data_IF_916511800735
#
_entry.id   IF_916511800735
#
_cell.length_a   1.000
_cell.length_b   1.000
_cell.length_c   1.000
_cell.angle_alpha   90.00
_cell.angle_beta   90.00
_cell.angle_gamma   90.00
#
_symmetry.space_group_name_H-M   'P 1'
#
loop_
_entity.id
_entity.type
_entity.pdbx_description
1 polymer ?
#
# COMPACT_ATOMS: atom_id res chain seq x y z
N UNK A 1 -59.57 -33.11 -42.65
CA UNK A 1 -58.76 -32.24 -41.69
C UNK A 1 -57.80 -32.44 -41.47
N UNK A 2 -56.21 -31.64 -41.76
CA UNK A 2 -55.29 -32.26 -41.87
C UNK A 2 -54.66 -31.04 -40.90
N UNK A 3 -54.17 -31.72 -39.61
CA UNK A 3 -53.54 -31.37 -38.55
C UNK A 3 -52.15 -30.93 -38.90
N UNK A 4 -52.08 -29.54 -39.36
CA UNK A 4 -50.74 -28.80 -39.57
C UNK A 4 -50.15 -28.25 -38.45
N UNK A 5 -48.96 -28.51 -37.64
CA UNK A 5 -48.47 -28.63 -36.63
C UNK A 5 -47.31 -29.35 -36.41
N UNK A 6 -45.85 -28.87 -36.07
CA UNK A 6 -44.84 -30.10 -35.76
C UNK A 6 -45.32 -29.92 -34.22
N UNK A 7 -46.13 -30.86 -33.81
CA UNK A 7 -45.98 -30.90 -32.53
C UNK A 7 -44.82 -31.60 -31.73
N UNK A 8 -43.92 -32.41 -32.17
CA UNK A 8 -42.83 -32.85 -31.37
C UNK A 8 -41.65 -31.48 -31.63
N UNK A 9 -41.58 -30.41 -32.77
CA UNK A 9 -40.93 -29.45 -32.57
C UNK A 9 -41.57 -28.19 -31.65
N UNK A 10 -43.13 -28.50 -31.24
CA UNK A 10 -43.68 -27.51 -30.31
C UNK A 10 -42.86 -27.91 -28.54
N UNK A 11 -42.99 -29.34 -28.70
CA UNK A 11 -42.44 -29.93 -27.42
C UNK A 11 -40.88 -29.63 -27.81
N UNK A 12 -40.10 -29.57 -28.45
CA UNK A 12 -38.70 -29.76 -28.29
C UNK A 12 -38.69 -27.69 -28.32
N UNK A 13 -39.22 -27.29 -28.44
CA UNK A 13 -39.16 -25.28 -28.08
C UNK A 13 -39.73 -25.19 -26.74
N UNK A 14 -40.33 -26.03 -25.86
CA UNK A 14 -40.96 -26.30 -24.80
C UNK A 14 -40.11 -26.89 -23.95
N UNK A 15 -39.18 -27.96 -24.04
CA UNK A 15 -37.56 -28.29 -23.28
C UNK A 15 -36.87 -27.46 -23.34
N UNK A 16 -36.12 -26.70 -24.48
CA UNK A 16 -35.16 -25.95 -24.62
C UNK A 16 -35.56 -24.08 -23.85
N UNK A 17 -37.02 -24.06 -23.25
CA UNK A 17 -36.80 -22.83 -22.58
C UNK A 17 -37.24 -22.81 -21.23
N UNK A 18 -37.66 -24.23 -20.78
CA UNK A 18 -37.64 -24.10 -19.34
C UNK A 18 -36.29 -24.30 -18.27
N UNK A 19 -35.22 -23.92 -19.06
CA UNK A 19 -34.06 -23.98 -18.17
C UNK A 19 -33.78 -22.71 -17.61
N UNK A 20 -35.38 -22.21 -17.08
CA UNK A 20 -35.02 -20.86 -15.83
C UNK A 20 -35.18 -22.04 -14.56
N UNK A 21 -33.49 -22.46 -14.06
CA UNK A 21 -33.40 -22.54 -12.61
C UNK A 21 -33.88 -22.04 -12.09
N UNK A 22 -35.26 -22.02 -11.56
CA UNK A 22 -35.45 -21.84 -10.26
C UNK A 22 -33.97 -21.82 -9.39
N UNK A 23 -33.44 -21.05 -9.35
CA UNK A 23 -32.89 -21.12 -8.10
C UNK A 23 -33.39 -20.99 -6.89
N UNK A 24 -33.36 -22.18 -6.46
CA UNK A 24 -33.98 -22.61 -5.02
C UNK A 24 -33.47 -21.57 -4.02
N UNK A 25 -34.60 -20.76 -3.63
CA UNK A 25 -33.69 -19.78 -2.77
C UNK A 25 -33.13 -20.46 -1.62
N UNK A 26 -32.35 -19.98 -1.45
CA UNK A 26 -31.15 -21.29 -0.31
C UNK A 26 -31.56 -20.21 0.63
N UNK A 27 -32.20 -20.70 1.73
CA UNK A 27 -32.91 -20.52 2.66
C UNK A 27 -31.65 -20.14 3.44
N UNK A 28 -30.67 -20.89 3.66
CA UNK A 28 -29.37 -20.85 4.35
C UNK A 28 -28.48 -19.37 4.10
N UNK A 29 -29.12 -18.68 2.79
CA UNK A 29 -28.49 -17.22 2.84
C UNK A 29 -28.73 -16.48 3.17
N UNK A 30 -30.36 -16.61 4.69
CA UNK A 30 -30.70 -15.36 5.13
C UNK A 30 -30.39 -16.10 7.13
N UNK A 31 -29.66 -17.06 7.10
CA UNK A 31 -29.04 -17.54 8.47
C UNK A 31 -28.61 -16.46 9.42
N UNK A 32 -28.25 -15.74 8.84
CA UNK A 32 -27.62 -14.54 9.36
C UNK A 32 -28.32 -13.77 10.18
N UNK A 33 -29.27 -13.17 9.76
CA UNK A 33 -30.83 -12.58 10.60
C UNK A 33 -31.35 -13.64 12.04
N UNK A 34 -31.06 -14.57 11.70
CA UNK A 34 -31.65 -15.37 13.21
C UNK A 34 -30.36 -15.90 14.11
N UNK A 35 -28.78 -15.64 13.34
CA UNK A 35 -28.04 -15.37 14.54
C UNK A 35 -28.16 -14.20 15.09
N UNK A 36 -28.22 -12.71 13.99
CA UNK A 36 -28.55 -11.69 15.13
C UNK A 36 -29.74 -11.65 16.08
N UNK A 37 -30.89 -11.63 15.65
CA UNK A 37 -32.07 -11.62 16.48
C UNK A 37 -31.78 -12.08 17.81
N UNK A 38 -31.45 -13.50 17.97
CA UNK A 38 -30.85 -13.93 19.45
C UNK A 38 -29.11 -12.42 19.90
N UNK A 39 -28.95 -12.46 19.42
CA UNK A 39 -27.26 -11.99 20.09
C UNK A 39 -27.88 -10.98 20.20
N UNK A 40 -28.61 -9.94 19.73
CA UNK A 40 -29.31 -8.56 19.97
C UNK A 40 -30.46 -8.23 21.16
N UNK A 41 -30.87 -9.71 21.13
CA UNK A 41 -32.28 -9.36 22.26
C UNK A 41 -32.87 -9.00 21.16
N UNK A 42 -32.97 -8.41 20.40
CA UNK A 42 -34.46 -7.73 19.56
C UNK A 42 -35.59 -8.11 19.89
N UNK A 43 -36.61 -7.11 20.64
CA UNK A 43 -38.06 -7.40 20.39
C UNK A 43 -38.83 -7.71 18.76
N UNK A 44 -39.73 -8.43 19.27
CA UNK A 44 -41.00 -8.90 18.37
C UNK A 44 -40.85 -7.70 16.89
N UNK A 45 -41.07 -6.59 17.27
CA UNK A 45 -41.69 -6.34 16.50
C UNK A 45 -40.02 -5.48 15.33
N UNK A 46 -38.89 -5.61 15.86
CA UNK A 46 -37.68 -5.40 15.45
C UNK A 46 -37.31 -6.36 14.71
N UNK A 47 -37.81 -8.03 14.97
CA UNK A 47 -37.79 -9.05 14.66
C UNK A 47 -38.51 -8.93 13.23
N UNK A 48 -39.79 -8.61 13.24
CA UNK A 48 -40.55 -9.00 12.18
C UNK A 48 -39.74 -7.74 11.15
N UNK A 49 -39.62 -6.58 11.05
CA UNK A 49 -38.71 -5.89 10.95
C UNK A 49 -37.95 -5.83 9.88
N UNK A 50 -36.65 -6.86 10.71
CA UNK A 50 -35.60 -7.68 10.11
C UNK A 50 -35.26 -8.41 9.21
N UNK A 51 -36.26 -9.39 9.63
CA UNK A 51 -37.48 -10.64 8.49
C UNK A 51 -37.78 -9.90 6.61
N UNK A 52 -37.77 -8.65 7.22
CA UNK A 52 -38.44 -8.00 5.93
C UNK A 52 -36.92 -8.37 4.76
N UNK A 53 -35.88 -8.07 5.40
CA UNK A 53 -34.82 -7.71 4.75
C UNK A 53 -34.16 -8.86 3.78
N UNK A 54 -34.24 -8.91 1.82
CA UNK A 54 -33.80 -9.62 1.54
C UNK A 54 -32.43 -9.21 0.63
N UNK A 55 -31.38 -9.59 1.51
CA UNK A 55 -30.31 -9.47 1.26
C UNK A 55 -28.97 -10.00 1.84
N UNK A 56 -28.59 -10.63 0.90
CA UNK A 56 -27.02 -11.87 1.09
C UNK A 56 -25.98 -10.59 1.83
N UNK A 57 -25.32 -12.05 2.54
CA UNK A 57 -23.72 -11.46 2.98
C UNK A 57 -23.56 -10.76 2.18
N UNK A 58 -22.08 -9.79 2.21
CA UNK A 58 -21.06 -9.75 1.82
C UNK A 58 -19.51 -9.51 2.55
N UNK A 59 -18.80 -9.31 2.02
CA UNK A 59 -17.26 -9.19 2.74
C UNK A 59 -17.62 -8.20 4.09
N UNK A 60 -18.20 -7.05 4.02
CA UNK A 60 -18.03 -6.31 5.20
C UNK A 60 -19.65 -6.67 6.36
N UNK A 61 -20.11 -6.87 6.08
CA UNK A 61 -21.46 -8.11 6.85
C UNK A 61 -21.06 -9.02 7.30
N UNK A 62 -20.52 -9.80 6.98
CA UNK A 62 -19.76 -10.73 7.15
C UNK A 62 -18.98 -10.62 8.13
N UNK A 63 -18.45 -9.48 8.98
CA UNK A 63 -17.38 -8.85 9.72
C UNK A 63 -18.39 -8.70 11.13
N UNK A 64 -18.98 -9.59 11.89
CA UNK A 64 -19.75 -9.56 12.90
C UNK A 64 -19.92 -8.34 13.39
N UNK A 65 -18.81 -7.57 13.99
CA UNK A 65 -19.65 -6.07 14.36
C UNK A 65 -19.62 -4.75 13.26
N UNK A 66 -19.68 -4.84 12.11
CA UNK A 66 -20.17 -4.16 10.95
C UNK A 66 -21.16 -4.78 11.13
N UNK A 67 -21.64 -5.73 11.15
CA UNK A 67 -23.07 -6.39 10.66
C UNK A 67 -23.93 -5.19 11.87
N UNK A 68 -23.59 -6.06 13.11
CA UNK A 68 -24.47 -5.83 14.45
C UNK A 68 -24.54 -4.18 14.38
N UNK A 69 -23.66 -2.79 14.01
CA UNK A 69 -23.36 -2.06 13.98
C UNK A 69 -24.34 -1.53 12.60
N UNK A 70 -24.32 -2.04 11.57
CA UNK A 70 -25.64 -2.22 10.50
C UNK A 70 -26.55 -2.03 10.84
N UNK A 71 -27.42 -3.30 11.29
CA UNK A 71 -28.58 -3.71 11.85
C UNK A 71 -28.95 -2.93 13.08
N UNK A 72 -28.38 -2.35 13.80
CA UNK A 72 -28.47 -0.87 14.88
C UNK A 72 -28.88 -0.11 14.22
N UNK A 73 -28.19 0.28 13.42
CA UNK A 73 -28.62 2.14 13.06
C UNK A 73 -29.82 1.37 11.53
N UNK A 74 -29.70 0.56 10.73
CA UNK A 74 -30.93 -0.12 10.35
C UNK A 74 -32.65 0.22 11.33
N UNK A 75 -32.46 -0.77 12.43
CA UNK A 75 -33.46 -0.63 13.30
C UNK A 75 -34.01 1.02 13.65
N UNK A 76 -33.11 1.74 14.08
CA UNK A 76 -33.13 2.88 15.01
C UNK A 76 -33.91 4.01 13.59
N UNK A 77 -33.05 3.68 12.77
CA UNK A 77 -33.85 4.21 11.07
C UNK A 77 -35.06 4.28 10.56
N UNK A 78 -35.16 2.52 10.53
CA UNK A 78 -36.66 2.37 10.70
C UNK A 78 -37.62 3.15 11.61
N UNK A 79 -37.02 2.86 12.90
CA UNK A 79 -38.01 3.43 13.74
C UNK A 79 -38.21 4.78 14.18
N UNK A 80 -37.42 5.98 13.67
CA UNK A 80 -37.50 7.39 13.10
C UNK A 80 -38.36 7.26 12.09
N UNK A 81 -37.97 6.60 10.79
CA UNK A 81 -38.95 6.93 9.64
C UNK A 81 -40.39 6.58 10.09
N UNK A 82 -40.67 5.56 10.45
CA UNK A 82 -42.36 5.45 10.96
C UNK A 82 -43.01 6.77 12.15
N UNK A 83 -42.22 7.28 12.98
CA UNK A 83 -42.28 8.42 13.72
C UNK A 83 -42.83 9.46 12.68
N UNK A 84 -41.46 9.88 11.68
CA UNK A 84 -41.57 10.72 10.98
C UNK A 84 -43.18 10.69 10.40
N UNK A 85 -43.28 9.79 9.79
CA UNK A 85 -44.78 9.40 8.89
C UNK A 85 -45.83 9.69 9.71
N UNK A 86 -45.79 8.91 11.14
CA UNK A 86 -47.01 9.06 11.71
C UNK A 86 -47.25 11.09 12.59
N UNK A 87 -45.85 11.40 12.12
CA UNK A 87 -46.19 13.09 13.10
C UNK A 87 -46.89 13.53 11.78
N UNK A 88 -46.77 12.96 10.61
CA UNK A 88 -47.14 13.86 9.16
C UNK A 88 -48.65 13.39 9.11
N UNK A 89 -49.31 12.55 9.78
CA UNK A 89 -50.73 11.92 9.83
C UNK A 89 -50.72 10.59 8.65
N UNK A 90 -49.79 9.73 8.44
CA UNK A 90 -49.59 8.87 7.61
C UNK A 90 -49.34 7.56 8.39
N UNK A 91 -48.99 6.62 7.74
CA UNK A 91 -48.25 5.44 8.18
C UNK A 91 -46.98 4.99 7.33
N UNK A 92 -45.97 3.87 7.93
CA UNK A 92 -45.15 3.44 6.71
C UNK A 92 -45.83 2.73 6.27
N UNK A 93 -46.57 2.24 6.14
CA UNK A 93 -47.32 1.24 5.01
C UNK A 93 -47.72 1.86 4.26
N UNK A 94 -48.73 2.73 4.47
CA UNK A 94 -49.35 3.75 3.28
C UNK A 94 -48.21 4.48 2.35
N UNK A 95 -47.32 4.64 3.01
CA UNK A 95 -46.18 5.49 2.22
C UNK A 95 -45.44 4.82 1.18
N UNK A 96 -45.17 3.24 1.94
CA UNK A 96 -44.60 2.23 1.08
C UNK A 96 -45.55 2.09 0.07
N UNK A 97 -46.33 1.73 0.29
CA UNK A 97 -47.72 1.52 -0.64
C UNK A 97 -47.96 2.63 -1.69
N UNK A 98 -48.02 3.86 -1.32
CA UNK A 98 -47.50 5.29 -2.73
C UNK A 98 -46.73 5.23 -3.35
N UNK A 99 -45.27 4.65 -2.93
CA UNK A 99 -44.04 4.72 -3.47
C UNK A 99 -44.16 3.07 -4.66
N UNK A 100 -44.60 2.30 -3.82
CA UNK A 100 -44.75 0.75 -4.78
C UNK A 100 -45.47 0.99 -5.97
N UNK A 101 -46.58 1.94 -5.81
CA UNK A 101 -47.78 2.00 -7.13
C UNK A 101 -47.04 2.84 -7.84
N UNK A 102 -46.01 3.93 -7.77
CA UNK A 102 -45.36 4.91 -8.58
C UNK A 102 -44.53 3.79 -9.28
N UNK A 103 -43.81 3.11 -8.63
CA UNK A 103 -42.97 1.92 -8.91
C UNK A 103 -43.49 0.93 -10.23
N UNK A 104 -44.05 0.36 -9.97
CA UNK A 104 -44.89 -0.60 -10.26
C UNK A 104 -45.87 0.03 -11.54
N UNK A 105 -46.17 0.98 -11.70
CA UNK A 105 -46.99 1.35 -12.45
C UNK A 105 -45.62 2.17 -13.87
N UNK A 106 -44.77 2.97 -13.46
CA UNK A 106 -43.79 3.53 -14.07
C UNK A 106 -43.21 2.92 -14.49
N UNK A 107 -42.05 2.07 -13.46
CA UNK A 107 -40.94 0.98 -13.97
C UNK A 107 -41.31 -0.45 -14.27
N UNK A 108 -42.27 -0.83 -13.66
CA UNK A 108 -43.01 -2.53 -13.97
C UNK A 108 -43.89 -2.27 -15.64
N UNK A 109 -44.56 -1.11 -15.71
CA UNK A 109 -45.71 -0.75 -16.26
C UNK A 109 -47.09 -1.71 -16.32
N UNK A 110 -46.77 -1.93 -15.19
CA UNK A 110 -48.29 -3.06 -15.01
C UNK A 110 -49.49 -1.83 -14.34
N UNK A 111 -50.47 -2.39 -15.06
CA UNK A 111 -52.12 -2.23 -14.84
C UNK A 111 -52.59 -2.37 -13.19
N UNK A 112 -52.75 -1.21 -12.70
CA UNK A 112 -53.39 -1.24 -11.31
C UNK A 112 -54.54 -2.36 -11.34
N UNK A 113 -54.82 -3.08 -10.30
CA UNK A 113 -55.31 -4.09 -9.67
C UNK A 113 -55.13 -4.97 -10.32
N UNK A 114 -54.33 -5.32 -11.88
CA UNK A 114 -53.68 -6.79 -12.07
C UNK A 114 -53.33 -7.38 -10.87
N UNK A 115 -53.03 -9.19 -11.31
CA UNK A 115 -52.57 -10.05 -10.84
C UNK A 115 -50.72 -9.43 -10.52
N UNK A 116 -50.36 -9.56 -11.32
CA UNK A 116 -48.92 -8.96 -11.52
C UNK A 116 -49.08 -7.51 -10.49
N UNK A 117 -49.44 -6.38 -10.55
CA UNK A 117 -49.71 -5.37 -9.62
C UNK A 117 -49.61 -5.73 -8.44
N UNK A 118 -50.55 -6.71 -7.87
CA UNK A 118 -50.54 -7.28 -6.72
C UNK A 118 -49.45 -7.58 -6.09
N UNK A 119 -49.04 -8.66 -7.00
CA UNK A 119 -47.72 -9.20 -6.43
C UNK A 119 -46.29 -8.54 -6.61
N UNK A 120 -46.22 -7.76 -7.52
CA UNK A 120 -45.20 -6.67 -7.55
C UNK A 120 -45.35 -5.22 -6.25
N UNK A 121 -46.34 -5.21 -5.79
CA UNK A 121 -46.20 -4.01 -4.33
C UNK A 121 -45.20 -4.83 -3.59
N UNK A 122 -46.05 -6.25 -3.01
CA UNK A 122 -45.39 -7.01 -2.00
C UNK A 122 -44.16 -6.74 -2.25
N UNK A 123 -43.51 -7.32 -3.65
CA UNK A 123 -42.13 -7.25 -3.76
C UNK A 123 -41.32 -5.97 -3.86
N UNK A 124 -42.34 -4.87 -4.23
CA UNK A 124 -41.20 -3.21 -3.94
C UNK A 124 -41.13 -3.12 -2.78
N UNK A 125 -42.19 -3.63 -1.40
CA UNK A 125 -41.87 -3.38 0.07
C UNK A 125 -40.63 -3.91 0.52
N UNK A 126 -40.43 -5.32 0.15
CA UNK A 126 -39.13 -6.17 0.64
C UNK A 126 -38.04 -5.15 0.14
N UNK A 127 -38.03 -4.87 -1.23
CA UNK A 127 -37.03 -4.09 -1.85
C UNK A 127 -36.85 -3.02 -1.29
N UNK A 128 -37.62 -1.65 -1.19
CA UNK A 128 -37.14 -0.70 -0.08
C UNK A 128 -36.46 -1.24 1.34
N UNK A 129 -36.73 -2.28 2.28
CA UNK A 129 -36.19 -2.69 3.24
C UNK A 129 -34.71 -3.25 2.87
N UNK A 130 -34.52 -4.03 1.80
CA UNK A 130 -33.56 -4.13 1.45
C UNK A 130 -32.79 -3.01 0.84
N UNK A 131 -32.67 -1.69 0.20
CA UNK A 131 -32.36 -0.63 -0.53
C UNK A 131 -31.98 0.37 0.83
N UNK A 132 -33.17 0.53 1.90
CA UNK A 132 -32.64 0.74 3.17
C UNK A 132 -31.49 0.07 4.27
N UNK A 133 -31.82 -0.77 3.93
CA UNK A 133 -30.52 -1.38 4.40
C UNK A 133 -29.18 -1.10 4.45
N UNK A 134 -28.97 -1.55 2.65
CA UNK A 134 -27.69 -0.78 1.86
C UNK A 134 -27.54 0.12 2.32
N UNK A 135 -28.35 1.45 2.61
CA UNK A 135 -27.90 2.80 2.74
C UNK A 135 -27.71 3.10 3.94
N UNK A 136 -27.86 1.85 5.19
CA UNK A 136 -27.37 2.08 6.50
C UNK A 136 -26.37 1.31 6.05
N UNK A 137 -25.47 0.55 5.36
CA UNK A 137 -24.67 0.11 5.74
C UNK A 137 -23.50 0.55 5.08
N UNK A 138 -23.82 1.87 4.03
CA UNK A 138 -23.23 2.76 3.28
C UNK A 138 -22.23 4.33 4.21
N UNK A 139 -23.23 3.76 4.58
CA UNK A 139 -23.39 5.00 6.43
C UNK A 139 -22.25 4.56 7.27
N UNK A 140 -22.43 3.33 7.80
CA UNK A 140 -21.71 2.47 8.86
C UNK A 140 -20.19 2.96 7.33
N UNK A 141 -20.26 2.19 6.34
CA UNK A 141 -18.69 2.08 6.13
C UNK A 141 -18.13 3.44 5.50
N UNK A 142 -18.44 4.27 5.65
CA UNK A 142 -18.37 5.90 5.83
C UNK A 142 -17.74 6.33 6.77
N UNK A 143 -18.19 5.93 7.53
CA UNK A 143 -18.09 6.06 9.15
C UNK A 143 -16.96 5.75 9.58
N UNK A 144 -16.53 4.47 9.14
CA UNK A 144 -15.68 3.66 9.65
C UNK A 144 -14.67 3.55 7.91
N UNK A 145 -14.29 4.76 7.34
CA UNK A 145 -13.56 4.95 6.96
C UNK A 145 -13.19 4.14 5.38
N UNK A 146 -14.40 3.27 5.30
CA UNK A 146 -14.38 2.42 4.42
C UNK A 146 -14.74 2.89 3.14
N UNK A 147 -13.80 3.65 1.72
CA UNK A 147 -14.11 4.51 0.96
C UNK A 147 -15.08 3.46 -0.15
N UNK A 148 -15.16 2.18 -0.40
CA UNK A 148 -15.92 1.58 -1.34
C UNK A 148 -17.46 1.02 -0.81
N UNK A 149 -18.24 1.76 -1.52
CA UNK A 149 -20.21 2.06 -1.23
C UNK A 149 -20.54 0.53 -1.77
N UNK A 150 -21.00 0.20 -1.63
CA UNK A 150 -22.75 -0.24 -2.10
C UNK A 150 -23.17 0.71 -3.46
N UNK A 151 -23.45 0.68 -4.76
CA UNK A 151 -24.35 0.66 -5.74
C UNK A 151 -25.50 1.15 -5.37
N UNK A 152 -26.17 1.76 -5.37
CA UNK A 152 -28.02 2.11 -4.77
C UNK A 152 -28.35 2.90 -5.20
N UNK A 153 -28.94 2.44 -6.95
CA UNK A 153 -29.54 3.04 -7.77
C UNK A 153 -31.27 2.66 -8.42
N UNK A 154 -31.43 1.97 -7.57
CA UNK A 154 -33.31 1.35 -7.67
C UNK A 154 -33.67 2.32 -8.38
N UNK A 155 -34.31 1.26 -10.33
CA UNK A 155 -35.10 1.65 -10.86
C UNK A 155 -34.37 3.23 -11.72
N UNK A 156 -33.27 3.10 -11.96
CA UNK A 156 -31.99 4.09 -12.89
C UNK A 156 -33.21 4.05 -14.06
N UNK A 157 -33.87 2.99 -14.85
CA UNK A 157 -33.86 2.88 -16.12
C UNK A 157 -35.76 4.21 -15.80
N UNK A 158 -36.54 4.67 -14.75
CA UNK A 158 -37.67 4.96 -14.89
C UNK A 158 -37.29 6.51 -13.97
N UNK A 159 -37.11 7.56 -14.62
CA UNK A 159 -36.99 9.17 -14.03
C UNK A 159 -38.11 8.99 -12.59
N UNK A 160 -39.00 8.87 -13.36
CA UNK A 160 -40.71 8.70 -12.14
C UNK A 160 -40.23 8.15 -10.98
N UNK A 161 -40.01 7.02 -10.89
CA UNK A 161 -39.90 6.22 -9.90
C UNK A 161 -38.89 6.33 -9.17
N UNK A 162 -37.75 6.78 -9.74
CA UNK A 162 -36.26 6.95 -9.02
C UNK A 162 -36.53 8.38 -7.78
N UNK A 163 -37.32 9.68 -8.62
CA UNK A 163 -37.56 10.47 -8.16
C UNK A 163 -38.36 10.38 -7.09
N UNK A 164 -39.65 9.46 -7.15
CA UNK A 164 -40.25 9.61 -5.94
C UNK A 164 -39.53 8.68 -5.07
N UNK A 165 -39.07 7.35 -5.31
CA UNK A 165 -38.03 6.58 -4.13
C UNK A 165 -37.08 7.56 -3.54
N UNK A 166 -36.38 8.36 -4.01
CA UNK A 166 -35.25 9.60 -3.37
C UNK A 166 -35.59 10.67 -2.72
N UNK A 167 -36.96 11.01 -3.36
CA UNK A 167 -37.79 12.31 -2.25
C UNK A 167 -38.60 11.70 -1.23
N UNK A 168 -39.18 10.83 -1.37
CA UNK A 168 -39.93 10.52 -0.36
C UNK A 168 -39.56 9.52 0.98
N UNK A 169 -37.99 8.64 0.59
CA UNK A 169 -37.82 7.73 1.08
C UNK A 169 -36.20 8.09 1.57
N UNK A 170 -35.25 7.85 0.29
CA UNK A 170 -33.79 8.39 0.73
C UNK A 170 -33.14 9.91 1.17
N UNK A 171 -34.02 11.03 0.74
CA UNK A 171 -33.83 12.24 1.48
C UNK A 171 -34.15 12.63 3.54
N UNK A 172 -35.20 11.52 3.49
CA UNK A 172 -35.35 11.36 4.58
C UNK A 172 -34.37 10.48 5.99
N UNK A 173 -34.43 9.61 4.95
CA UNK A 173 -33.30 8.75 5.65
C UNK A 173 -31.83 9.48 5.48
N UNK A 174 -31.59 9.97 4.46
CA UNK A 174 -30.18 11.02 4.59
C UNK A 174 -30.52 11.86 6.05
N UNK A 175 -31.72 12.82 6.24
CA UNK A 175 -31.89 13.49 7.35
C UNK A 175 -31.71 12.59 8.65
N UNK A 176 -32.48 11.17 9.03
CA UNK A 176 -32.06 10.73 10.38
C UNK A 176 -31.06 10.18 10.03
N UNK A 177 -29.64 10.07 9.13
CA UNK A 177 -28.25 9.74 9.75
C UNK A 177 -27.35 10.54 9.89
N UNK A 178 -28.15 12.00 9.36
CA UNK A 178 -27.16 12.97 10.31
C UNK A 178 -27.62 13.32 11.30
N UNK A 179 -28.25 12.71 12.37
CA UNK A 179 -28.18 12.63 13.85
C UNK A 179 -27.61 11.42 14.28
N UNK A 180 -28.36 10.11 13.69
CA UNK A 180 -28.01 8.95 14.28
C UNK A 180 -26.57 8.40 14.13
N UNK A 181 -25.37 9.02 13.36
CA UNK A 181 -24.20 8.71 12.57
C UNK A 181 -23.47 9.17 14.12
N UNK A 182 -23.70 9.56 14.96
CA UNK A 182 -23.22 9.96 16.43
C UNK A 182 -23.72 8.74 17.11
N UNK A 183 -24.39 8.06 17.18
CA UNK A 183 -24.61 6.76 17.91
C UNK A 183 -24.06 5.17 17.62
N UNK A 184 -23.56 5.92 16.50
CA UNK A 184 -22.40 4.22 16.16
C UNK A 184 -21.14 4.56 16.53
N UNK A 185 -20.90 3.35 17.87
CA UNK A 185 -19.68 2.75 17.80
C UNK A 185 -18.74 2.87 17.04
N UNK A 186 -17.39 3.15 17.08
CA UNK A 186 -16.32 2.96 16.58
C UNK A 186 -15.78 1.70 16.70
N UNK A 187 -15.02 1.05 15.53
CA UNK A 187 -14.19 -0.08 15.31
C UNK A 187 -13.74 -0.73 17.07
N UNK A 188 -13.48 -1.83 17.01
CA UNK A 188 -12.46 -2.47 18.40
C UNK A 188 -11.43 -2.75 17.43
N UNK A 189 -10.64 -2.69 18.50
CA UNK A 189 -8.88 -3.66 17.71
C UNK A 189 -9.11 -4.65 16.41
N UNK A 190 -10.26 -5.52 16.49
CA UNK A 190 -10.07 -6.95 16.10
C UNK A 190 -10.69 -6.70 14.79
N UNK A 191 -11.82 -5.80 14.96
CA UNK A 191 -13.15 -5.21 13.88
C UNK A 191 -11.53 -4.54 12.99
N UNK A 192 -11.06 -3.57 13.30
CA UNK A 192 -10.13 -2.48 12.67
C UNK A 192 -8.90 -3.65 11.70
N UNK A 193 -8.03 -4.86 12.59
CA UNK A 193 -7.75 -5.67 11.55
C UNK A 193 -8.27 -6.07 10.45
N UNK A 194 -9.48 -6.57 10.67
CA UNK A 194 -10.59 -7.12 9.70
C UNK A 194 -10.99 -6.09 8.13
N UNK A 195 -10.91 -4.96 9.15
CA UNK A 195 -11.39 -3.72 8.13
C UNK A 195 -10.36 -3.29 7.45
N UNK A 196 -8.92 -3.32 7.71
CA UNK A 196 -7.56 -3.14 6.78
C UNK A 196 -7.23 -3.87 5.95
N UNK A 197 -7.63 -5.35 6.59
CA UNK A 197 -7.13 -6.69 5.22
C UNK A 197 -7.93 -6.78 4.29
N UNK A 198 -9.34 -5.72 4.36
CA UNK A 198 -10.26 -6.22 3.35
C UNK A 198 -9.61 -4.51 2.40
N UNK A 199 -9.20 -3.31 2.62
CA UNK A 199 -8.84 -2.41 1.83
C UNK A 199 -7.46 -1.68 1.71
N UNK A 200 -6.57 -2.37 1.59
CA UNK A 200 -4.98 -2.40 1.59
C UNK A 200 -4.46 -1.06 1.32
N UNK A 201 -5.34 -0.20 1.28
CA UNK A 201 -5.34 1.35 0.96
C UNK A 201 -5.71 2.18 2.26
N UNK A 202 -6.50 1.97 3.12
CA UNK A 202 -6.85 2.64 4.44
C UNK A 202 -6.08 3.00 5.36
N UNK A 203 -5.05 2.52 5.51
CA UNK A 203 -4.45 3.23 6.65
C UNK A 203 -3.89 4.45 6.02
N UNK A 204 -4.06 4.93 4.57
CA UNK A 204 -3.82 5.68 4.44
C UNK A 204 -3.93 7.22 5.33
N UNK A 205 -5.90 7.17 4.84
CA UNK A 205 -6.13 8.42 6.32
C UNK A 205 -5.88 8.49 7.23
N UNK A 206 -5.73 7.39 8.37
CA UNK A 206 -5.13 7.38 9.37
C UNK A 206 -3.54 8.07 9.61
N UNK A 207 -2.68 7.60 8.24
CA UNK A 207 -1.38 8.31 8.37
C UNK A 207 -1.51 9.49 8.20
N UNK A 208 -2.07 9.94 7.53
CA UNK A 208 -1.83 11.44 7.04
C UNK A 208 -2.44 12.48 8.63
N UNK A 209 -3.51 12.00 8.91
CA UNK A 209 -4.30 12.27 10.32
C UNK A 209 -2.87 12.43 11.16
N UNK A 210 -2.13 11.23 11.37
CA UNK A 210 -0.93 11.49 12.16
C UNK A 210 -0.35 12.61 11.74
N UNK A 211 0.02 12.39 10.24
CA UNK A 211 1.17 13.20 9.53
C UNK A 211 0.80 14.74 9.75
N UNK A 212 -0.49 15.27 10.03
CA UNK A 212 -0.62 16.52 9.90
C UNK A 212 -1.03 17.03 11.38
N UNK A 213 -1.45 16.33 12.64
CA UNK A 213 -1.42 16.54 13.85
C UNK A 213 0.17 16.68 14.47
N UNK A 214 0.97 15.95 13.81
CA UNK A 214 2.37 16.21 14.24
C UNK A 214 3.03 17.58 14.77
N UNK A 215 3.45 17.27 16.19
CA UNK A 215 3.63 18.41 16.76
C UNK A 215 5.29 18.40 17.06
N UNK A 216 6.27 18.09 15.89
CA UNK A 216 7.71 17.86 16.40
C UNK A 216 7.63 16.50 17.40
N UNK A 217 6.77 16.23 18.07
CA UNK A 217 7.42 15.11 19.05
C UNK A 217 7.66 13.78 18.10
N UNK A 218 8.91 13.65 18.14
CA UNK A 218 9.07 12.41 17.54
C UNK A 218 8.88 10.68 18.10
N UNK A 219 8.86 10.66 18.93
CA UNK A 219 8.38 9.10 19.66
C UNK A 219 7.24 9.28 19.87
N UNK A 220 6.04 10.00 20.32
CA UNK A 220 4.80 10.32 19.80
C UNK A 220 4.48 9.40 18.57
N UNK A 221 5.06 10.13 17.43
CA UNK A 221 4.77 9.50 15.82
C UNK A 221 5.38 8.35 15.90
N UNK A 222 6.47 7.97 16.48
CA UNK A 222 6.84 6.44 16.30
C UNK A 222 5.72 5.73 16.54
N UNK A 223 5.42 6.08 17.57
CA UNK A 223 4.36 4.88 18.87
C UNK A 223 2.97 5.00 18.33
N UNK A 224 2.44 5.97 17.46
CA UNK A 224 1.03 5.76 16.63
C UNK A 224 1.79 5.24 15.12
N UNK A 225 2.70 5.34 14.66
CA UNK A 225 3.21 4.75 13.31
C UNK A 225 3.05 2.86 13.46
N UNK A 226 4.09 2.31 14.89
CA UNK A 226 3.89 1.19 15.17
C UNK A 226 2.39 0.81 15.56
N UNK A 227 1.72 1.35 16.41
CA UNK A 227 0.47 1.15 16.82
C UNK A 227 -0.81 1.27 15.17
N UNK A 228 -0.37 2.12 14.22
CA UNK A 228 -0.81 1.53 13.12
C UNK A 228 -0.31 0.11 12.33
N UNK A 229 0.63 0.22 12.44
CA UNK A 229 1.40 -1.41 11.85
C UNK A 229 0.67 -2.64 12.51
N UNK A 230 0.18 -2.32 13.43
CA UNK A 230 -0.33 -3.52 14.86
C UNK A 230 -1.93 -3.52 14.49
N UNK A 231 -2.73 -2.40 13.65
CA UNK A 231 -3.65 -2.60 12.97
C UNK A 231 -4.35 -3.06 11.69
N UNK A 232 -2.93 -2.95 11.20
CA UNK A 232 -2.64 -3.56 9.58
C UNK A 232 -1.93 -4.88 9.60
N UNK A 233 -1.45 -5.33 10.95
CA UNK A 233 -0.84 -6.85 11.06
C UNK A 233 -1.10 -7.88 9.89
N UNK A 234 -2.21 -8.12 9.20
CA UNK A 234 -3.18 -8.68 8.45
C UNK A 234 -3.08 -8.26 7.16
N UNK A 235 -2.72 -6.74 7.17
CA UNK A 235 -2.90 -6.13 5.77
C UNK A 235 -1.58 -6.71 4.89
N UNK A 236 -1.75 -7.08 3.69
CA UNK A 236 -0.41 -7.12 2.51
C UNK A 236 0.39 -5.90 2.75
N UNK A 237 -0.28 -4.94 2.66
CA UNK A 237 0.57 -3.39 2.09
C UNK A 237 1.34 -2.30 3.41
N UNK A 238 1.37 -3.17 4.34
CA UNK A 238 1.66 -3.16 6.17
C UNK A 238 3.01 -2.53 5.68
N UNK A 239 3.89 -3.06 5.25
CA UNK A 239 5.32 -2.63 5.40
C UNK A 239 5.35 -0.93 4.57
N UNK A 240 4.66 -0.56 3.91
CA UNK A 240 4.36 0.62 3.10
C UNK A 240 3.87 1.69 4.45
N UNK A 241 3.03 1.43 5.48
CA UNK A 241 3.39 2.19 6.26
C UNK A 241 4.42 2.98 7.11
N UNK A 242 5.54 1.62 7.41
CA UNK A 242 6.24 1.62 7.99
C UNK A 242 7.27 2.64 7.11
N UNK A 243 7.61 2.31 5.59
CA UNK A 243 8.51 2.74 4.94
C UNK A 243 8.07 4.27 4.87
N UNK A 244 6.69 4.66 4.68
CA UNK A 244 6.08 5.89 4.21
C UNK A 244 6.64 7.06 5.45
N UNK A 245 6.31 6.38 6.60
CA UNK A 245 6.59 6.69 8.19
C UNK A 245 7.79 7.18 8.45
N UNK A 246 9.03 6.07 7.76
CA UNK A 246 10.61 6.72 8.01
C UNK A 246 10.51 8.02 7.14
N UNK A 247 10.33 8.20 5.86
CA UNK A 247 10.27 8.85 4.71
C UNK A 247 10.05 10.46 5.73
N UNK A 248 8.97 10.18 6.02
CA UNK A 248 8.16 11.58 6.69
C UNK A 248 9.16 12.26 7.96
N UNK A 249 9.53 11.02 8.72
CA UNK A 249 10.42 11.54 10.19
C UNK A 249 11.93 11.89 9.72
N UNK A 250 12.38 11.36 8.95
CA UNK A 250 13.65 11.63 8.21
C UNK A 250 14.17 13.45 8.72
N UNK A 251 13.33 14.10 8.15
CA UNK A 251 13.52 15.35 8.63
C UNK A 251 14.01 16.14 10.15
N UNK A 252 13.41 15.22 10.91
CA UNK A 252 12.74 15.69 12.25
C UNK A 252 14.04 15.10 13.40
N UNK A 253 13.61 13.83 13.24
CA UNK A 253 14.57 12.57 13.77
C UNK A 253 15.54 11.48 13.04
N UNK A 254 16.56 11.48 13.16
CA UNK A 254 17.49 10.00 12.13
C UNK A 254 17.01 8.88 13.07
N UNK A 255 16.82 8.61 14.13
CA UNK A 255 17.01 7.44 15.02
C UNK A 255 15.31 6.98 14.81
N UNK A 256 14.42 7.59 14.57
CA UNK A 256 13.38 6.95 14.88
C UNK A 256 12.54 6.88 13.06
N UNK A 257 13.50 7.71 12.52
CA UNK A 257 13.35 6.98 10.79
C UNK A 257 13.71 5.62 10.39
N UNK A 258 15.46 5.56 11.11
CA UNK A 258 15.87 4.19 10.63
C UNK A 258 15.39 3.10 11.47
N UNK A 259 14.66 3.42 12.52
CA UNK A 259 14.02 3.18 13.69
C UNK A 259 12.55 1.97 12.84
N UNK A 260 12.11 2.81 12.31
CA UNK A 260 10.94 2.36 11.02
C UNK A 260 11.09 1.91 10.15
N UNK A 261 12.54 2.10 9.17
CA UNK A 261 12.72 1.75 8.55
C UNK A 261 13.21 -0.23 8.40
N UNK A 262 13.80 0.09 9.75
CA UNK A 262 13.93 -1.93 10.21
C UNK A 262 12.65 -2.07 10.27
N UNK A 263 11.19 -1.62 10.60
CA UNK A 263 10.13 -2.37 10.63
C UNK A 263 9.71 -2.19 9.73
N UNK A 264 9.77 -1.71 8.54
CA UNK A 264 9.43 -1.94 7.11
C UNK A 264 10.25 -3.06 6.83
N UNK A 265 11.61 -3.04 6.96
CA UNK A 265 12.13 -4.55 6.40
C UNK A 265 12.00 -6.14 7.03
N UNK A 266 11.70 -5.46 8.68
CA UNK A 266 10.94 -6.83 9.12
C UNK A 266 9.61 -7.39 8.25
N UNK A 267 8.68 -6.65 8.04
CA UNK A 267 7.56 -6.83 7.35
C UNK A 267 7.56 -7.41 5.66
N UNK A 268 8.61 -6.47 5.24
CA UNK A 268 8.96 -6.82 3.81
C UNK A 268 9.40 -8.08 3.94
N UNK A 269 10.35 -8.49 4.52
CA UNK A 269 11.10 -9.84 4.73
C UNK A 269 9.76 -11.34 5.25
N UNK A 270 8.53 -10.43 5.83
CA UNK A 270 7.21 -11.62 5.65
C UNK A 270 6.60 -11.36 4.29
N UNK A 271 6.55 -10.63 3.52
CA UNK A 271 5.79 -10.50 2.40
C UNK A 271 6.12 -11.47 1.30
N UNK A 272 4.85 -11.84 0.31
CA UNK A 272 5.23 -12.57 -0.93
C UNK A 272 6.31 -12.31 -1.57
N UNK A 273 6.39 -11.29 -1.73
CA UNK A 273 7.47 -10.28 -2.50
C UNK A 273 8.47 -9.49 -1.64
N UNK A 274 9.96 -10.10 -1.87
CA UNK A 274 10.50 -9.10 -0.97
C UNK A 274 11.08 -7.71 -1.67
N UNK A 275 10.45 -6.19 -1.75
CA UNK A 275 10.62 -5.34 -2.90
C UNK A 275 11.61 -4.59 -2.11
N UNK A 276 12.28 -4.81 -0.97
CA UNK A 276 13.67 -4.38 -0.52
C UNK A 276 14.08 -2.72 -1.32
N UNK A 277 12.67 -1.53 -0.71
CA UNK A 277 13.07 -0.54 -1.15
C UNK A 277 13.98 0.61 -0.48
N UNK A 278 14.94 0.83 -1.34
CA UNK A 278 15.54 1.73 -0.65
C UNK A 278 15.05 2.98 -0.19
N UNK A 279 15.80 3.53 0.76
CA UNK A 279 15.73 5.14 0.90
C UNK A 279 16.23 5.98 -0.38
N UNK A 280 15.72 6.89 -0.90
CA UNK A 280 16.08 7.40 -1.92
C UNK A 280 17.43 8.53 -1.45
N UNK A 281 18.77 8.54 -2.44
CA UNK A 281 19.87 9.29 -2.14
C UNK A 281 19.51 10.72 -1.23
N UNK A 282 18.24 11.35 -1.29
CA UNK A 282 17.90 12.78 -0.87
C UNK A 282 17.64 12.55 0.70
N UNK A 283 16.80 11.11 1.56
CA UNK A 283 16.77 11.18 2.08
C UNK A 283 17.83 10.48 3.00
N UNK A 284 18.73 9.52 2.56
CA UNK A 284 19.72 9.14 2.97
C UNK A 284 20.88 9.92 3.40
N UNK A 285 21.31 11.12 2.89
CA UNK A 285 22.24 12.62 2.78
C UNK A 285 21.42 12.73 4.11
N UNK A 286 19.98 13.02 4.04
CA UNK A 286 19.39 13.66 5.73
C UNK A 286 20.04 12.69 6.80
N UNK A 287 19.51 11.19 6.47
CA UNK A 287 19.73 10.45 7.92
C UNK A 287 21.38 10.40 8.02
N UNK A 288 22.19 10.57 7.35
CA UNK A 288 23.91 10.25 7.53
C UNK A 288 24.54 11.33 6.99
N UNK A 289 25.83 11.63 8.10
CA UNK A 289 26.38 13.22 7.27
C UNK A 289 27.97 12.37 7.79
N UNK A 290 28.04 11.12 7.38
CA UNK A 290 29.71 10.62 7.54
C UNK A 290 29.04 9.35 6.90
N UNK A 291 30.12 8.84 5.95
CA UNK A 291 29.95 7.11 5.48
C UNK A 291 30.32 6.12 6.39
N UNK A 292 30.83 6.69 7.56
CA UNK A 292 31.04 5.49 8.38
C UNK A 292 29.08 5.16 9.43
N UNK A 293 28.23 5.92 9.09
CA UNK A 293 27.38 6.32 9.94
C UNK A 293 26.23 5.00 8.75
N UNK A 294 26.67 5.35 7.52
CA UNK A 294 26.12 4.76 6.50
C UNK A 294 26.12 3.12 6.78
N UNK A 295 27.48 2.64 6.38
CA UNK A 295 28.17 1.63 6.50
C UNK A 295 27.69 0.93 7.91
N UNK A 296 27.58 1.82 8.90
CA UNK A 296 27.48 0.80 10.73
C UNK A 296 26.23 0.65 10.19
N UNK A 297 24.63 1.79 9.88
CA UNK A 297 23.67 1.10 9.66
C UNK A 297 23.09 -0.19 8.40
N UNK A 298 24.12 -0.27 7.59
CA UNK A 298 24.17 -1.50 6.49
C UNK A 298 24.69 -2.97 6.96
N UNK A 299 25.39 -3.09 7.61
CA UNK A 299 26.05 -3.97 9.15
C UNK A 299 24.54 -4.33 9.65
N UNK A 300 24.21 -3.48 10.39
CA UNK A 300 22.90 -3.44 10.99
C UNK A 300 21.61 -4.25 10.67
N UNK A 301 21.27 -3.74 9.04
CA UNK A 301 20.71 -4.42 8.40
C UNK A 301 21.12 -5.50 7.52
N UNK A 302 22.08 -5.71 7.33
CA UNK A 302 22.71 -6.71 7.10
C UNK A 302 22.46 -7.95 8.17
N UNK A 303 23.05 -8.15 9.38
CA UNK A 303 23.00 -8.88 10.33
C UNK A 303 21.40 -9.11 10.79
N UNK A 304 20.23 -7.69 10.48
CA UNK A 304 18.66 -8.10 10.52
C UNK A 304 18.44 -9.07 9.88
N UNK A 305 18.93 -9.01 8.45
CA UNK A 305 18.42 -10.15 7.16
C UNK A 305 18.78 -11.52 7.35
N UNK A 306 20.37 -11.64 8.29
CA UNK A 306 20.73 -13.02 8.72
C UNK A 306 19.68 -13.62 10.20
N UNK A 307 19.45 -12.68 10.93
CA UNK A 307 19.29 -13.17 12.40
C UNK A 307 17.80 -12.97 12.41
N UNK A 308 17.03 -12.20 11.92
CA UNK A 308 15.58 -11.72 11.82
C UNK A 308 15.25 -10.99 13.59
N UNK A 309 16.46 -10.70 14.51
CA UNK A 309 15.91 -10.43 15.57
C UNK A 309 15.60 -8.73 15.43
N UNK A 310 14.16 -8.23 15.66
CA UNK A 310 13.94 -7.22 15.45
C UNK A 310 14.38 -6.09 16.62
N UNK A 311 14.42 -7.09 17.66
CA UNK A 311 14.49 -6.24 19.22
C UNK A 311 16.67 -5.77 19.16
N UNK A 312 16.91 -7.05 18.60
CA UNK A 312 18.43 -6.39 18.42
C UNK A 312 18.68 -5.65 17.33
N UNK A 313 18.11 -5.15 16.36
CA UNK A 313 18.60 -4.09 15.12
C UNK A 313 17.85 -2.97 15.73
N UNK A 314 16.63 -2.89 16.50
CA UNK A 314 15.97 -1.89 16.88
C UNK A 314 17.13 -1.05 17.67
N UNK A 315 17.89 -1.78 19.08
CA UNK A 315 18.50 -1.57 20.08
C UNK A 315 19.75 -0.97 19.24
N UNK A 316 20.19 -1.53 18.20
CA UNK A 316 21.70 -0.94 17.63
C UNK A 316 21.80 0.30 16.82
N UNK A 317 20.44 0.57 16.59
CA UNK A 317 19.66 1.99 15.76
C UNK A 317 21.21 3.19 16.53
N UNK A 318 20.75 3.47 18.03
CA UNK A 318 21.50 4.68 18.32
C UNK A 318 22.60 4.70 18.74
N UNK A 319 23.01 3.51 18.39
CA UNK A 319 24.34 3.36 18.22
C UNK A 319 25.25 3.75 16.72
N UNK A 320 24.73 3.97 15.95
CA UNK A 320 24.80 4.51 14.56
C UNK A 320 25.77 5.73 14.80
N UNK A 321 24.87 6.67 15.21
CA UNK A 321 24.94 7.72 15.51
C UNK A 321 25.90 8.14 17.04
N UNK A 322 26.48 7.10 17.68
CA UNK A 322 27.48 7.07 18.82
C UNK A 322 29.01 7.59 17.69
N UNK A 323 29.81 8.51 18.60
CA UNK A 323 30.66 8.90 18.25
C UNK A 323 31.77 7.95 18.95
N UNK A 324 32.68 7.18 17.69
CA UNK A 324 33.64 6.45 17.78
C UNK A 324 34.81 7.27 18.38
N UNK A 325 34.98 7.49 19.87
CA UNK A 325 36.01 7.96 20.64
C UNK A 325 38.02 7.79 19.89
N UNK A 326 37.94 8.89 19.62
CA UNK A 326 39.31 8.03 18.15
C UNK A 326 40.42 7.54 18.93
N UNK A 327 40.61 6.47 18.10
CA UNK A 327 41.97 6.09 18.56
C UNK A 327 43.09 6.42 18.15
N UNK A 328 44.00 7.12 19.32
CA UNK A 328 45.14 7.91 18.87
C UNK A 328 45.90 6.48 18.53
N UNK A 329 47.00 6.09 17.54
CA UNK A 329 47.49 5.63 17.35
C UNK A 329 48.47 6.50 17.09
N UNK A 330 49.46 6.51 18.06
CA UNK A 330 50.87 7.21 18.47
C UNK A 330 51.63 6.23 16.95
N UNK A 331 52.01 6.75 16.19
CA UNK A 331 53.12 6.42 15.06
C UNK A 331 54.46 5.96 15.78
N UNK A 332 55.11 4.95 16.43
CA UNK A 332 56.22 5.11 16.92
C UNK A 332 57.22 4.81 16.16
N UNK A 333 56.90 4.66 14.42
CA UNK A 333 58.20 4.87 13.67
C UNK A 333 58.62 6.77 13.50
N UNK A 334 57.57 7.71 13.26
CA UNK A 334 57.67 8.58 13.19
C UNK A 334 58.47 9.41 14.26
N UNK A 335 57.69 9.03 15.77
CA UNK A 335 58.60 9.47 17.07
C UNK A 335 59.88 9.05 17.14
N UNK A 336 60.61 7.97 16.84
CA UNK A 336 61.79 7.40 16.75
C UNK A 336 62.74 8.35 15.52
N UNK A 337 62.02 8.81 14.39
CA UNK A 337 62.94 9.04 13.43
C UNK A 337 62.61 10.93 13.52
N UNK A 338 61.69 11.36 14.10
CA UNK A 338 61.85 12.78 14.65
C UNK A 338 62.89 12.75 15.84
N UNK A 339 62.68 11.76 17.05
CA UNK A 339 64.13 11.54 17.83
C UNK A 339 65.49 11.69 17.13
N UNK A 340 65.75 10.91 16.33
CA UNK A 340 66.87 10.84 15.53
C UNK A 340 67.30 12.45 15.27
N UNK A 341 66.68 12.53 13.99
CA UNK A 341 66.16 13.73 13.35
C UNK A 341 66.74 15.02 13.49
N UNK A 342 66.07 14.96 15.49
CA UNK A 342 66.43 15.96 16.22
C UNK A 342 67.37 15.92 17.45
N UNK A 343 68.26 14.76 17.34
CA UNK A 343 68.97 14.51 18.45
C UNK A 343 70.13 15.22 18.62
N UNK A 344 70.70 16.24 18.06
CA UNK A 344 71.59 17.06 17.66
C UNK A 344 71.10 18.22 17.71
N UNK A 345 69.31 18.40 17.23
CA UNK A 345 69.19 20.02 17.20
C UNK A 345 68.51 19.84 19.09
N UNK A 346 67.85 18.93 19.64
CA UNK A 346 67.41 19.08 20.81
C UNK A 346 68.37 18.87 22.29
N UNK A 347 69.35 19.46 21.74
CA UNK A 347 71.00 19.34 22.73
C UNK A 347 71.46 21.03 22.08
N UNK A 348 71.14 21.52 21.12
CA UNK A 348 71.15 22.71 20.78
C UNK A 348 70.23 23.16 21.09
N UNK A 349 68.94 22.88 21.09
CA UNK A 349 67.70 23.43 21.47
C UNK A 349 67.41 24.02 23.40
N UNK A 350 68.36 23.26 23.96
CA UNK A 350 68.60 23.07 25.33
C UNK A 350 69.13 24.08 25.59
N UNK A 351 70.30 24.21 24.85
CA UNK A 351 71.59 25.59 24.94
C UNK A 351 70.65 27.01 24.87
N UNK A 352 69.92 26.70 23.79
CA UNK A 352 68.61 28.03 23.31
C UNK A 352 68.15 28.39 23.98
N UNK A 353 66.89 27.30 24.60
CA UNK A 353 65.98 27.66 25.25
C UNK A 353 66.19 28.31 27.06
N UNK A 354 66.96 28.79 26.99
CA UNK A 354 67.10 30.10 28.10
C UNK A 354 66.79 31.52 27.57
N UNK A 355 66.32 31.87 26.53
CA UNK A 355 65.94 32.94 26.18
C UNK A 355 64.58 33.19 25.66
N UNK A 356 63.48 33.71 25.76
CA UNK A 356 62.68 34.15 25.25
C UNK A 356 61.85 33.66 24.17
N UNK A 357 60.87 33.19 24.36
CA UNK A 357 59.09 33.39 23.67
C UNK A 357 57.82 33.08 22.65
N UNK A 358 57.33 32.42 22.74
CA UNK A 358 55.85 32.16 21.71
C UNK A 358 55.83 32.86 20.83
N UNK A 359 55.36 32.59 19.39
CA UNK A 359 53.87 32.74 19.21
C UNK A 359 53.35 31.94 18.38
N UNK A 360 52.07 31.80 18.13
CA UNK A 360 51.46 30.79 17.49
C UNK A 360 51.11 30.92 16.05
N UNK A 361 50.42 29.89 15.14
CA UNK A 361 50.05 29.87 13.96
C UNK A 361 49.51 29.19 13.75
N UNK A 362 47.62 29.37 13.70
CA UNK A 362 46.74 28.16 12.79
C UNK A 362 47.29 27.99 11.46
N UNK A 363 46.79 26.89 11.14
CA UNK A 363 45.99 26.99 9.53
C UNK A 363 44.98 25.67 9.28
N UNK A 364 43.99 26.39 8.81
CA UNK A 364 43.07 25.30 8.52
C UNK A 364 42.31 24.39 7.39
N UNK A 365 42.52 23.36 7.09
CA UNK A 365 41.86 22.19 5.83
C UNK A 365 40.90 22.82 4.95
N UNK A 366 41.61 22.46 3.90
CA UNK A 366 40.49 22.22 2.77
C UNK A 366 41.44 21.20 1.61
N UNK A 367 40.76 19.78 1.72
CA UNK A 367 41.46 18.52 0.43
C UNK A 367 40.09 18.22 -0.07
N UNK A 368 39.77 18.70 -1.26
CA UNK A 368 38.77 18.53 -2.19
C UNK A 368 39.14 16.99 -2.94
N UNK A 369 38.54 16.07 -2.16
CA UNK A 369 38.62 14.82 -3.38
C UNK A 369 37.62 14.19 -3.52
N UNK A 370 37.22 14.06 -4.80
CA UNK A 370 36.52 13.06 -5.68
C UNK A 370 36.83 11.54 -5.37
N UNK A 371 35.72 10.71 -5.04
CA UNK A 371 36.59 9.23 -4.81
C UNK A 371 34.88 8.71 -5.47
N UNK A 372 35.21 8.01 -6.35
CA UNK A 372 34.13 7.09 -7.46
C UNK A 372 34.02 5.40 -5.84
N UNK A 373 33.36 4.47 -6.15
CA UNK A 373 32.98 3.75 -5.91
C UNK A 373 34.01 2.12 -6.41
N UNK A 374 33.98 1.61 -5.82
CA UNK A 374 35.29 0.79 -6.35
C UNK A 374 34.95 -1.10 -4.81
N UNK A 375 34.19 -1.82 -4.95
CA UNK A 375 33.86 -2.81 -3.97
C UNK A 375 35.02 -3.75 -4.79
N UNK A 376 35.87 -4.55 -3.99
CA UNK A 376 36.95 -5.48 -4.37
C UNK A 376 36.07 -6.87 -3.93
N UNK A 377 35.85 -7.86 -4.96
CA UNK A 377 35.53 -9.14 -4.53
C UNK A 377 36.84 -9.80 -5.44
N UNK A 378 37.66 -10.34 -4.71
CA UNK A 378 37.90 -11.87 -5.22
C UNK A 378 39.11 -11.98 -6.11
N UNK A 379 40.29 -11.85 -5.91
CA UNK A 379 41.14 -12.56 -7.04
C UNK A 379 41.05 -13.27 -8.28
N UNK A 380 40.72 -13.23 -9.67
CA UNK A 380 41.43 -13.87 -10.64
C UNK A 380 41.73 -13.28 -12.06
N UNK A 381 42.83 -13.42 -12.62
CA UNK A 381 43.15 -13.83 -14.13
C UNK A 381 42.59 -12.18 -15.27
N UNK A 382 43.55 -11.42 -15.41
CA UNK A 382 44.02 -10.79 -16.66
C UNK A 382 43.13 -11.35 -17.70
N UNK A 383 42.23 -10.82 -18.45
CA UNK A 383 41.71 -11.31 -19.33
C UNK A 383 42.13 -9.79 -20.44
N UNK A 384 43.17 -10.09 -21.08
CA UNK A 384 42.74 -8.60 -21.75
C UNK A 384 41.52 -7.66 -22.80
N UNK A 385 41.10 -7.11 -22.26
CA UNK A 385 40.13 -6.39 -22.33
C UNK A 385 40.03 -5.54 -23.58
N UNK A 386 39.30 -6.24 -24.45
CA UNK A 386 39.42 -5.15 -26.16
C UNK A 386 38.47 -3.95 -26.11
N UNK A 387 37.91 -3.36 -24.86
CA UNK A 387 36.96 -2.22 -24.38
C UNK A 387 38.35 -1.13 -23.67
N UNK A 388 38.56 0.36 -24.52
CA UNK A 388 38.81 1.27 -23.52
C UNK A 388 39.19 1.07 -22.22
N UNK A 389 40.67 1.83 -21.63
CA UNK A 389 41.00 1.84 -20.34
C UNK A 389 39.94 3.12 -19.60
N UNK A 390 39.68 3.32 -20.38
CA UNK A 390 38.04 4.60 -19.68
C UNK A 390 36.91 3.64 -19.16
N UNK A 391 36.74 2.49 -19.56
CA UNK A 391 35.40 1.99 -18.93
C UNK A 391 35.72 0.97 -18.05
N UNK A 392 35.78 0.67 -16.64
CA UNK A 392 35.76 0.00 -15.83
C UNK A 392 34.32 -1.45 -15.66
N UNK A 393 34.63 -2.00 -16.95
CA UNK A 393 33.57 -3.22 -17.35
C UNK A 393 34.00 -4.30 -16.34
N UNK A 394 33.19 -4.75 -15.37
CA UNK A 394 32.81 -6.17 -14.84
C UNK A 394 32.88 -7.11 -15.85
N UNK A 395 33.23 -8.44 -15.44
CA UNK A 395 33.25 -9.80 -16.73
C UNK A 395 32.01 -9.75 -17.36
N UNK A 396 31.23 -9.38 -16.03
CA UNK A 396 29.10 -10.03 -16.65
C UNK A 396 28.84 -8.55 -17.77
N UNK A 397 29.24 -7.63 -17.13
CA UNK A 397 28.90 -6.10 -18.46
C UNK A 397 29.78 -6.49 -19.96
N UNK A 398 31.51 -7.14 -19.86
CA UNK A 398 31.77 -7.58 -20.86
C UNK A 398 30.86 -8.65 -21.71
N UNK A 399 30.85 -9.62 -20.95
CA UNK A 399 29.59 -10.73 -21.29
C UNK A 399 28.30 -10.34 -22.12
N UNK A 400 27.83 -9.16 -21.49
CA UNK A 400 26.77 -8.89 -21.86
C UNK A 400 26.58 -8.00 -22.98
N UNK A 401 27.57 -7.16 -23.19
CA UNK A 401 28.18 -6.34 -24.46
C UNK A 401 28.54 -7.32 -25.95
N UNK A 402 29.10 -8.71 -25.43
CA UNK A 402 29.27 -9.40 -26.15
C UNK A 402 27.97 -10.22 -26.85
N UNK A 403 26.88 -10.56 -25.56
CA UNK A 403 25.79 -10.88 -26.42
C UNK A 403 24.94 -10.47 -27.07
N UNK A 404 25.09 -8.85 -27.30
CA UNK A 404 24.45 -8.04 -28.05
C UNK A 404 25.36 -7.90 -29.72
N UNK A 405 26.69 -8.41 -29.08
CA UNK A 405 27.40 -8.26 -30.47
C UNK A 405 26.81 -9.04 -31.18
N UNK A 406 26.50 -10.65 -31.01
CA UNK A 406 26.09 -11.61 -31.13
C UNK A 406 25.16 -11.66 -31.99
N UNK A 407 23.97 -10.63 -31.67
CA UNK A 407 22.49 -11.04 -31.92
C UNK A 407 22.58 -9.16 -32.53
N UNK A 408 23.29 -8.78 -33.22
CA UNK A 408 23.27 -7.69 -34.38
C UNK A 408 22.60 -6.21 -33.32
N UNK A 409 23.59 -6.37 -32.22
CA UNK A 409 22.40 -5.37 -31.54
C UNK A 409 21.20 -4.84 -30.95
N UNK A 410 20.42 -6.29 -30.93
CA UNK A 410 19.38 -5.98 -30.15
C UNK A 410 18.71 -7.21 -29.97
N UNK A 411 18.01 -7.55 -28.82
CA UNK A 411 17.70 -8.97 -27.76
C UNK A 411 16.79 -8.91 -27.60
N UNK A 412 15.90 -9.61 -28.03
CA UNK A 412 14.74 -9.90 -27.19
C UNK A 412 14.63 -9.86 -25.80
N UNK A 413 13.50 -8.67 -24.72
CA UNK A 413 13.83 -8.60 -23.57
C UNK A 413 13.40 -9.99 -22.40
N UNK A 414 12.86 -10.80 -22.68
CA UNK A 414 13.01 -12.15 -22.55
C UNK A 414 13.85 -12.78 -22.64
N UNK A 415 14.77 -13.32 -23.98
CA UNK A 415 15.87 -14.01 -23.61
C UNK A 415 17.12 -13.30 -22.95
N UNK A 416 17.02 -11.88 -22.80
CA UNK A 416 18.05 -10.79 -22.27
C UNK A 416 17.75 -11.30 -20.81
N UNK A 417 16.31 -11.26 -20.15
CA UNK A 417 16.07 -11.74 -18.61
C UNK A 417 16.52 -13.53 -18.79
N UNK A 418 16.31 -14.03 -18.99
CA UNK A 418 16.95 -15.76 -19.03
C UNK A 418 18.50 -15.60 -19.26
N UNK A 419 19.08 -15.00 -19.83
CA UNK A 419 20.52 -14.03 -19.93
C UNK A 419 21.40 -13.91 -18.02
N UNK A 420 20.42 -12.55 -17.99
CA UNK A 420 20.52 -12.26 -16.44
C UNK A 420 20.32 -13.32 -15.41
N UNK A 421 19.54 -14.01 -15.22
CA UNK A 421 19.00 -14.71 -14.16
C UNK A 421 20.41 -16.03 -14.42
N UNK A 422 20.60 -16.60 -15.93
CA UNK A 422 21.92 -17.33 -15.66
C UNK A 422 22.98 -16.99 -15.30
N UNK A 423 23.39 -15.42 -14.91
CA UNK A 423 24.61 -14.73 -14.38
C UNK A 423 24.24 -14.13 -13.06
N UNK A 424 23.26 -14.77 -12.64
CA UNK A 424 22.84 -13.98 -11.08
C UNK A 424 22.43 -12.97 -11.04
N UNK A 425 22.38 -12.16 -12.16
CA UNK A 425 21.84 -10.64 -11.84
C UNK A 425 20.42 -10.32 -12.52
N UNK A 426 20.01 -9.35 -11.93
CA UNK A 426 18.76 -8.71 -12.78
C UNK A 426 18.89 -8.13 -13.72
N UNK A 427 17.99 -7.85 -14.61
CA UNK A 427 17.84 -7.59 -16.13
C UNK A 427 18.50 -5.93 -16.29
N UNK A 428 17.16 -5.33 -15.15
CA UNK A 428 16.97 -4.08 -15.39
C UNK A 428 18.51 -3.18 -14.90
N UNK A 429 18.89 -4.24 -13.72
CA UNK A 429 20.32 -3.60 -12.88
C UNK A 429 21.35 -3.69 -13.84
N UNK A 430 21.11 -4.67 -14.56
CA UNK A 430 22.66 -4.98 -15.68
C UNK A 430 22.61 -3.92 -16.53
N UNK A 431 21.49 -3.63 -17.03
CA UNK A 431 21.41 -2.35 -17.86
C UNK A 431 21.58 -1.05 -17.08
N UNK A 432 20.89 -0.78 -16.32
CA UNK A 432 21.37 0.43 -15.48
C UNK A 432 22.91 0.63 -15.36
N UNK A 433 23.59 -0.44 -14.75
CA UNK A 433 24.72 -0.34 -14.17
C UNK A 433 25.76 -0.28 -15.56
N UNK A 434 25.35 -0.80 -16.79
CA UNK A 434 26.16 -0.67 -18.23
C UNK A 434 25.79 0.80 -18.67
N UNK A 435 24.96 1.35 -18.46
CA UNK A 435 24.26 2.34 -18.76
C UNK A 435 25.29 3.62 -17.83
N UNK A 436 25.41 3.05 -16.73
CA UNK A 436 25.96 4.45 -15.82
C UNK A 436 27.30 4.57 -16.15
N UNK A 437 28.01 3.46 -16.73
CA UNK A 437 29.21 3.33 -17.03
C UNK A 437 29.50 4.08 -17.87
N UNK A 438 28.58 3.59 -18.90
CA UNK A 438 29.04 4.56 -20.21
C UNK A 438 28.45 5.83 -19.97
N UNK A 439 27.22 6.44 -19.80
CA UNK A 439 26.74 7.51 -20.08
C UNK A 439 27.52 9.24 -19.81
N UNK A 440 28.50 8.81 -19.23
CA UNK A 440 29.88 10.19 -18.61
C UNK A 440 30.74 10.39 -19.23
N UNK A 441 30.70 9.12 -20.65
CA UNK A 441 31.35 9.31 -22.02
C UNK A 441 31.19 9.70 -23.34
N UNK A 442 29.75 8.73 -23.18
CA UNK A 442 29.17 8.87 -24.58
C UNK A 442 27.81 10.03 -24.48
N UNK A 443 27.26 10.36 -23.12
CA UNK A 443 26.45 11.79 -23.10
C UNK A 443 25.16 11.07 -23.44
N UNK A 444 25.25 9.43 -23.69
CA UNK A 444 23.64 9.09 -23.68
C UNK A 444 23.61 7.87 -23.35
N UNK A 445 22.20 7.05 -23.28
CA UNK A 445 22.26 5.47 -22.98
C UNK A 445 23.19 4.94 -23.74
N UNK A 446 23.73 3.54 -23.39
CA UNK A 446 24.12 2.66 -24.69
C UNK A 446 23.21 1.87 -24.87
N UNK A 447 22.36 1.34 -23.75
CA UNK A 447 21.13 -0.09 -24.34
C UNK A 447 19.94 1.12 -24.23
N UNK A 448 19.20 1.10 -24.63
CA UNK A 448 17.65 1.66 -25.07
C UNK A 448 16.61 0.72 -25.31
N UNK A 449 15.49 0.46 -24.61
CA UNK A 449 14.32 0.08 -24.46
C UNK A 449 13.57 0.46 -25.79
N UNK A 450 13.23 -0.68 -26.58
CA UNK A 450 12.20 0.01 -27.48
C UNK A 450 11.39 -1.90 -27.71
N UNK A 451 10.38 -1.07 -27.10
CA UNK A 451 8.75 -1.93 -27.32
C UNK A 451 9.49 -3.50 -26.24
N UNK A 452 9.47 -4.60 -27.48
CA UNK A 452 9.93 -5.56 -26.85
C UNK A 452 11.41 -6.27 -26.81
N UNK A 453 12.20 -4.94 -27.61
CA UNK A 453 13.67 -5.28 -27.25
C UNK A 453 14.39 -4.41 -26.44
N UNK A 454 15.72 -4.80 -26.34
CA UNK A 454 16.45 -4.15 -25.65
C UNK A 454 17.81 -3.72 -27.13
N UNK A 455 17.82 -2.54 -27.47
CA UNK A 455 19.09 -2.14 -28.60
C UNK A 455 19.88 -1.46 -28.20
N UNK A 456 21.36 -1.20 -29.28
CA UNK A 456 22.51 -0.64 -28.61
C UNK A 456 22.27 0.14 -29.98
N UNK A 457 22.82 1.23 -30.05
CA UNK A 457 23.22 2.22 -31.16
C UNK A 457 24.68 1.74 -31.15
N UNK A 458 24.89 1.42 -32.48
CA UNK A 458 26.09 0.82 -33.10
C UNK A 458 27.70 1.82 -33.06
N UNK A 459 27.10 3.24 -33.47
CA UNK A 459 28.21 4.45 -33.34
C UNK A 459 28.14 4.65 -32.14
N UNK A 460 27.46 4.16 -30.69
CA UNK A 460 27.85 4.37 -29.27
C UNK A 460 28.25 3.44 -28.85
N UNK A 461 28.48 1.80 -29.44
CA UNK A 461 29.33 0.60 -29.51
C UNK A 461 30.54 0.74 -30.25
N UNK A 462 30.93 1.87 -30.82
CA UNK A 462 32.04 1.51 -31.33
C UNK A 462 33.06 2.65 -30.54
N UNK A 463 32.61 3.90 -30.41
CA UNK A 463 32.92 4.44 -29.18
C UNK A 463 33.84 4.19 -28.05
N UNK A 464 33.57 2.11 -27.94
CA UNK A 464 33.67 1.30 -26.17
C UNK A 464 34.59 0.86 -26.66
N UNK A 465 34.99 0.41 -28.04
CA UNK A 465 36.55 -0.42 -28.07
C UNK A 465 37.45 0.70 -28.46
N UNK A 466 38.71 -0.02 -27.56
CA UNK A 466 39.94 0.59 -28.06
C UNK A 466 40.23 1.13 -29.24
N UNK A 467 40.77 2.11 -29.53
CA UNK A 467 41.55 2.34 -31.17
C UNK A 467 42.79 1.48 -31.20
#
# INVERSE_FOLDING_TARGET
>A
MVQVGDVDGVARLREDHYDYQYTQVNYSTFEWRNKYKKKLNLTKDETSVLDKIWYSSNNFVNIEYCCIEVIRLYLATMNNLKQIYVNNGSSIEIEFEEIADVVVRKHFRYRKGSNNYKHAIQSCENEFHTNIFKFCENTVREHFGHKRKITIDPYASSLDAKEEFETKLISKIAQIHLVLISKINLPDKETEIKLNLQNTTRWKTKFKEISSSFNKNSKEFLDQIIELGKLNKENPSVENIFFEGSKFIAKYNQEDALSLYIHYLDHDLKSITFDNKQLTKTIQKSLFKENIQLENFERIVSEFIHDKDLGKALNSVPKVYAVKRKKIQLDKSLIKEVQQQHSSTVELLNEFLRDENLEDIENKAELEEQIEISIDQGKMEETVSIYSKDFVFKPIHTSTLELFFKNNFSILQSEFENFAKSKGAFKNQLIENINEICFENLDDLLIEEDEEYYTINYDYYQKLLAK
#
